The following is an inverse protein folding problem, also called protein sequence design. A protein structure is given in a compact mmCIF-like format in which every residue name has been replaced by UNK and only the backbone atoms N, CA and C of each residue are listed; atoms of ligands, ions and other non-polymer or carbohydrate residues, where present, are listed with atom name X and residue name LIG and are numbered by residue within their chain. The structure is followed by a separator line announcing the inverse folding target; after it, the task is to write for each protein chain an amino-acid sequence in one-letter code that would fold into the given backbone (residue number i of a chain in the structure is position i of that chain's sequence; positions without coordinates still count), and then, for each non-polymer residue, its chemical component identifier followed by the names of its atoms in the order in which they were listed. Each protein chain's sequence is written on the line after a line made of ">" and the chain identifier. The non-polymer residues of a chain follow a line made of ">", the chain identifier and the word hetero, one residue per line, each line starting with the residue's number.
data_IF_817134227662
#
_entry.id   IF_817134227662
#
_cell.length_a   1.000
_cell.length_b   1.000
_cell.length_c   1.000
_cell.angle_alpha   90.00
_cell.angle_beta   90.00
_cell.angle_gamma   90.00
#
_symmetry.space_group_name_H-M   'P 1'
#
loop_
_entity.id
_entity.type
_entity.pdbx_description
1 polymer ?
#
# COMPACT_ATOMS: atom_id res chain seq x y z
N UNK A 1 8.41 -6.93 -46.20
CA UNK A 1 8.63 -7.27 -45.06
C UNK A 1 9.99 -5.92 -44.43
N UNK A 2 9.01 -5.11 -43.58
CA UNK A 2 10.23 -4.23 -42.50
C UNK A 2 10.29 -4.86 -41.38
N UNK A 3 11.88 -4.93 -40.79
CA UNK A 3 12.21 -5.23 -39.62
C UNK A 3 11.48 -4.38 -38.34
N UNK A 4 11.42 -4.97 -37.59
CA UNK A 4 10.91 -3.84 -36.10
C UNK A 4 12.39 -3.02 -36.47
N UNK A 5 12.24 -2.15 -35.70
CA UNK A 5 13.24 -1.41 -35.46
C UNK A 5 13.93 -1.82 -33.68
N UNK A 6 15.64 -1.09 -33.88
CA UNK A 6 16.50 -2.08 -32.61
C UNK A 6 15.89 -2.19 -31.29
N UNK A 7 15.28 -0.62 -31.52
CA UNK A 7 14.71 0.00 -30.03
C UNK A 7 13.22 -1.28 -29.37
N UNK A 8 12.77 -1.82 -30.51
CA UNK A 8 11.40 -2.54 -30.49
C UNK A 8 12.47 -3.90 -29.19
N UNK A 9 13.47 -4.65 -29.72
CA UNK A 9 13.80 -5.42 -29.13
C UNK A 9 14.42 -4.98 -27.45
N UNK A 10 15.11 -4.04 -27.73
CA UNK A 10 15.71 -3.75 -26.57
C UNK A 10 14.04 -3.32 -25.57
N UNK A 11 13.09 -2.67 -26.07
CA UNK A 11 12.02 -2.77 -24.87
C UNK A 11 11.21 -3.87 -24.72
N UNK A 12 11.30 -5.18 -25.48
CA UNK A 12 11.03 -6.42 -24.81
C UNK A 12 11.86 -7.10 -23.92
N UNK A 13 13.18 -7.34 -24.26
CA UNK A 13 14.20 -7.60 -23.31
C UNK A 13 13.86 -6.81 -21.80
N UNK A 14 13.51 -5.23 -21.73
CA UNK A 14 13.77 -4.51 -20.60
C UNK A 14 11.75 -5.56 -20.11
N UNK A 15 11.05 -5.60 -20.38
CA UNK A 15 9.62 -5.94 -20.27
C UNK A 15 9.68 -6.92 -19.22
N UNK A 16 10.56 -7.59 -19.95
CA UNK A 16 11.01 -9.62 -19.53
C UNK A 16 11.67 -9.39 -18.19
N UNK A 17 12.68 -8.36 -18.29
CA UNK A 17 13.55 -8.25 -16.80
C UNK A 17 12.64 -7.42 -16.17
N UNK A 18 11.69 -6.76 -16.32
CA UNK A 18 11.04 -5.93 -15.21
C UNK A 18 10.27 -7.20 -14.49
N UNK A 19 9.15 -7.37 -15.06
CA UNK A 19 8.51 -8.29 -15.25
C UNK A 19 8.90 -9.67 -13.70
N UNK A 20 10.46 -10.13 -14.33
CA UNK A 20 10.56 -10.91 -13.08
C UNK A 20 11.05 -10.40 -12.27
N UNK A 21 11.71 -8.99 -12.34
CA UNK A 21 12.36 -8.51 -11.24
C UNK A 21 11.20 -8.15 -10.21
N UNK A 22 9.91 -7.67 -10.64
CA UNK A 22 8.97 -7.38 -10.21
C UNK A 22 8.29 -8.80 -9.23
N UNK A 23 7.76 -9.61 -10.20
CA UNK A 23 7.74 -10.96 -8.88
C UNK A 23 8.95 -11.33 -8.10
N UNK A 24 10.10 -11.37 -7.98
CA UNK A 24 11.37 -11.54 -7.43
C UNK A 24 11.03 -10.85 -5.79
N UNK A 25 10.89 -9.24 -6.19
CA UNK A 25 10.64 -8.63 -5.26
C UNK A 25 9.38 -8.32 -4.58
N UNK A 26 8.10 -8.82 -5.70
CA UNK A 26 7.03 -9.04 -4.57
C UNK A 26 6.99 -9.48 -3.83
N UNK A 27 7.39 -11.16 -4.07
CA UNK A 27 7.36 -12.33 -3.24
C UNK A 27 8.41 -11.70 -1.77
N UNK A 28 9.59 -11.23 -2.11
CA UNK A 28 10.64 -11.17 -0.80
C UNK A 28 10.34 -10.34 -0.57
N UNK A 29 9.81 -9.06 -0.89
CA UNK A 29 9.79 -7.69 0.49
C UNK A 29 7.85 -7.14 0.54
N UNK A 30 7.27 -7.25 -0.05
CA UNK A 30 6.02 -7.09 -0.13
C UNK A 30 4.95 -8.53 0.27
N UNK A 31 5.16 -9.72 0.58
CA UNK A 31 4.49 -10.61 1.35
C UNK A 31 4.57 -10.66 2.95
N UNK A 32 3.32 -10.63 3.10
CA UNK A 32 3.46 -10.28 4.77
C UNK A 32 3.45 -11.76 5.19
N UNK A 33 3.69 -11.77 6.47
CA UNK A 33 3.95 -13.07 7.60
C UNK A 33 3.68 -12.40 8.75
N UNK A 34 2.67 -12.37 9.90
CA UNK A 34 2.03 -12.03 10.69
C UNK A 34 3.71 -12.47 11.40
N UNK A 35 4.29 -11.13 12.02
CA UNK A 35 5.25 -11.48 13.16
C UNK A 35 4.42 -10.69 14.75
N UNK A 36 5.53 -10.80 15.61
CA UNK A 36 5.48 -10.55 16.94
C UNK A 36 4.51 -8.70 17.02
N UNK A 37 5.31 -8.20 16.01
CA UNK A 37 4.56 -6.64 15.92
C UNK A 37 3.73 -6.49 15.50
N UNK A 38 2.82 -7.11 14.40
CA UNK A 38 1.37 -7.12 13.85
C UNK A 38 0.17 -7.56 15.27
N UNK A 39 1.08 -8.40 16.28
CA UNK A 39 0.05 -8.45 17.69
C UNK A 39 0.47 -7.09 18.96
N UNK A 40 0.99 -6.02 18.73
CA UNK A 40 1.08 -5.04 19.44
C UNK A 40 0.15 -4.20 19.24
N UNK A 41 -0.04 -3.02 20.96
CA UNK A 41 -0.86 -2.64 21.42
C UNK A 41 -2.83 -3.45 21.25
N UNK A 42 -2.22 -4.07 21.80
CA UNK A 42 -3.73 -5.24 21.47
C UNK A 42 -4.51 -6.22 20.97
N UNK A 43 -3.84 -6.22 19.47
CA UNK A 43 -4.24 -6.54 18.68
C UNK A 43 -3.66 -8.58 18.27
N UNK A 44 -4.23 -9.12 19.48
CA UNK A 44 -4.05 -10.43 19.79
C UNK A 44 -4.75 -11.06 18.89
N UNK A 45 -6.01 -10.76 18.51
CA UNK A 45 -7.08 -11.46 17.32
C UNK A 45 -6.89 -11.09 15.86
N UNK A 46 -6.22 -10.46 16.26
CA UNK A 46 -5.71 -9.60 14.60
C UNK A 46 -4.74 -9.50 14.11
N UNK A 47 -4.52 -9.05 12.61
CA UNK A 47 -3.16 -8.45 12.58
C UNK A 47 -3.52 -7.26 12.34
N UNK A 48 -2.82 -6.10 13.25
CA UNK A 48 -2.65 -4.77 13.54
C UNK A 48 -2.74 -4.22 12.02
N UNK A 49 -1.76 -4.59 11.04
CA UNK A 49 -1.53 -3.95 9.44
C UNK A 49 -2.45 -4.28 8.75
N UNK A 50 -4.27 -5.14 9.24
CA UNK A 50 -5.27 -5.79 8.28
C UNK A 50 -4.86 -6.21 7.12
N UNK A 51 -4.22 -7.42 7.73
CA UNK A 51 -3.84 -8.45 6.74
C UNK A 51 -4.84 -10.04 7.55
N UNK A 52 -5.29 -10.90 6.55
CA UNK A 52 -5.28 -10.60 5.02
C UNK A 52 -5.97 -9.50 4.19
N UNK A 53 -5.65 -8.45 3.73
CA UNK A 53 -6.46 -8.24 2.74
C UNK A 53 -8.01 -8.53 1.95
N UNK A 54 -8.97 -7.74 1.68
CA UNK A 54 -9.94 -8.57 1.20
C UNK A 54 -9.86 -8.33 -0.31
N UNK A 55 -10.06 -9.88 -1.23
CA UNK A 55 -9.75 -10.47 -2.12
C UNK A 55 -10.75 -10.00 -3.17
N UNK A 56 -10.93 -8.79 -4.16
CA UNK A 56 -11.72 -8.55 -5.02
C UNK A 56 -11.36 -8.82 -6.35
N UNK A 57 -11.94 -9.07 -6.72
CA UNK A 57 -11.80 -10.06 -8.42
C UNK A 57 -11.65 -8.35 -9.29
N UNK A 58 -12.59 -7.34 -9.49
CA UNK A 58 -12.01 -6.92 -10.30
C UNK A 58 -12.49 -5.13 -9.39
N UNK A 59 -11.51 -4.10 -10.18
CA UNK A 59 -11.74 -2.88 -9.16
C UNK A 59 -13.33 -2.29 -9.95
N UNK A 60 -13.54 -2.03 -8.85
CA UNK A 60 -14.89 -0.93 -8.80
C UNK A 60 -14.75 0.17 -7.93
N UNK A 61 -15.59 1.44 -8.86
CA UNK A 61 -16.19 2.02 -8.29
C UNK A 61 -17.44 2.19 -7.16
N UNK A 62 -17.34 2.39 -5.70
CA UNK A 62 -18.78 2.39 -4.52
C UNK A 62 -18.92 3.57 -4.89
N UNK A 63 -20.69 3.91 -5.24
CA UNK A 63 -21.21 5.36 -5.50
C UNK A 63 -22.02 6.38 -4.22
N UNK A 64 -21.67 4.88 -2.67
CA UNK A 64 -22.30 5.53 -1.68
C UNK A 64 -21.17 5.65 -1.00
N UNK A 65 -19.98 5.32 -0.88
CA UNK A 65 -19.00 6.01 -0.55
C UNK A 65 -18.15 6.74 -1.22
N UNK A 66 -18.31 7.09 -2.27
CA UNK A 66 -17.82 7.48 -3.28
C UNK A 66 -16.07 7.44 -3.08
N UNK A 67 -15.63 6.26 -3.45
CA UNK A 67 -14.63 5.33 -3.28
C UNK A 67 -14.81 4.07 -4.53
N UNK A 68 -12.92 4.60 -5.17
CA UNK A 68 -12.47 2.79 -5.93
C UNK A 68 -12.32 2.20 -5.20
N UNK A 69 -12.51 0.82 -5.04
CA UNK A 69 -11.88 -0.45 -4.71
C UNK A 69 -10.94 -1.07 -6.00
N UNK A 70 -9.46 -1.24 -5.25
CA UNK A 70 -8.75 -1.72 -6.53
C UNK A 70 -8.62 -3.28 -6.49
N UNK A 71 -8.57 -4.12 -7.65
CA UNK A 71 -8.49 -5.54 -7.78
C UNK A 71 -7.74 -6.15 -6.51
N UNK A 72 -7.49 -7.06 -6.04
CA UNK A 72 -6.71 -7.45 -5.44
C UNK A 72 -6.60 -9.17 -5.50
N UNK A 73 -5.84 -9.93 -5.73
CA UNK A 73 -5.76 -11.29 -5.69
C UNK A 73 -5.20 -12.09 -5.12
N UNK A 74 -4.23 -11.56 -4.06
CA UNK A 74 -3.35 -12.36 -3.52
C UNK A 74 -3.41 -11.14 -2.15
N UNK A 75 -4.54 -11.87 -0.90
CA UNK A 75 -5.05 -11.13 0.40
C UNK A 75 -3.56 -11.05 1.25
N UNK A 76 -2.48 -11.51 1.05
CA UNK A 76 -1.04 -11.44 2.01
C UNK A 76 0.18 -10.47 1.22
N UNK A 77 -0.42 -9.49 0.50
CA UNK A 77 0.79 -9.08 -0.50
C UNK A 77 0.08 -7.37 -0.37
N UNK A 78 1.06 -6.66 -0.42
CA UNK A 78 0.67 -5.39 -0.05
C UNK A 78 -0.03 -5.09 -1.01
N UNK A 79 -0.35 -3.37 -1.22
CA UNK A 79 -0.63 -2.79 -2.32
C UNK A 79 0.66 -2.23 -2.71
N UNK A 80 1.61 -2.70 -3.59
CA UNK A 80 2.73 -1.98 -4.38
C UNK A 80 2.61 -1.71 -5.38
N UNK A 81 3.24 -0.54 -5.87
CA UNK A 81 3.88 0.19 -7.31
C UNK A 81 5.13 -0.92 -8.06
N UNK A 82 4.93 -1.24 -9.11
CA UNK A 82 5.77 -1.94 -9.65
C UNK A 82 7.33 -1.71 -9.84
N UNK A 83 7.13 0.18 -9.98
CA UNK A 83 8.36 0.90 -10.48
C UNK A 83 9.13 1.14 -9.17
N UNK A 84 8.35 1.48 -8.38
CA UNK A 84 9.01 2.04 -6.79
C UNK A 84 9.84 0.58 -6.33
N UNK A 85 8.81 -0.57 -6.37
CA UNK A 85 9.37 -1.87 -5.86
C UNK A 85 11.15 -2.50 -6.47
N UNK A 86 11.07 -2.09 -7.90
CA UNK A 86 12.04 -2.51 -8.60
C UNK A 86 13.62 -2.03 -8.51
N UNK A 87 12.84 -0.48 -8.35
CA UNK A 87 14.16 0.96 -8.22
C UNK A 87 14.37 0.98 -6.60
N UNK A 88 13.74 1.27 -5.73
CA UNK A 88 13.98 1.24 -4.79
C UNK A 88 14.07 -0.06 -3.68
N UNK A 89 13.79 -1.43 -4.34
CA UNK A 89 13.71 -2.44 -3.26
C UNK A 89 13.27 -3.06 -2.10
N UNK A 90 12.32 -1.82 -1.69
CA UNK A 90 11.82 -1.74 0.03
C UNK A 90 10.19 -2.02 0.09
N UNK A 91 9.75 -2.64 1.09
CA UNK A 91 8.59 -3.00 1.25
C UNK A 91 7.89 -1.53 1.41
N UNK A 92 6.81 -1.55 0.92
CA UNK A 92 6.33 -0.56 0.51
C UNK A 92 4.41 -0.35 0.56
N UNK A 93 3.37 0.25 0.87
CA UNK A 93 2.44 0.01 0.87
C UNK A 93 1.38 1.21 0.41
N UNK A 94 0.64 1.44 -0.75
CA UNK A 94 0.06 2.64 -1.16
C UNK A 94 -1.45 1.94 -1.31
N UNK A 95 -2.18 3.28 -0.64
CA UNK A 95 -3.40 3.14 -0.57
C UNK A 95 -4.04 4.21 -1.23
N UNK A 96 -5.00 4.27 -1.68
CA UNK A 96 -5.93 5.25 -2.43
C UNK A 96 -6.78 6.02 -1.36
N UNK A 97 -6.91 6.84 -1.72
CA UNK A 97 -7.45 7.89 -0.43
C UNK A 97 -8.47 8.76 -1.25
N UNK A 98 -9.60 8.58 -1.65
CA UNK A 98 -10.25 9.27 -2.36
C UNK A 98 -11.55 9.81 -1.53
N UNK A 99 -12.25 9.13 -0.68
CA UNK A 99 -13.77 9.50 0.28
C UNK A 99 -13.03 10.63 1.48
N UNK A 100 -14.24 11.35 1.36
CA UNK A 100 -13.99 12.75 2.06
C UNK A 100 -13.39 12.40 3.58
N UNK A 101 -14.02 11.39 4.25
CA UNK A 101 -14.06 10.92 5.34
C UNK A 101 -13.16 10.12 5.73
N UNK A 102 -12.63 9.49 4.81
CA UNK A 102 -10.87 8.58 4.73
C UNK A 102 -9.31 9.97 4.63
N UNK A 103 -10.07 9.90 3.69
CA UNK A 103 -9.53 11.31 3.03
C UNK A 103 -8.91 12.42 4.47
N UNK A 104 -10.30 13.39 5.49
CA UNK A 104 -10.25 13.39 6.65
C UNK A 104 -9.29 12.92 7.78
N UNK A 105 -9.80 11.90 7.91
CA UNK A 105 -9.19 11.14 8.69
C UNK A 105 -7.67 10.61 8.47
N UNK A 106 -7.18 10.32 7.83
CA UNK A 106 -5.95 10.62 6.84
C UNK A 106 -5.21 11.78 7.28
N UNK A 107 -5.70 12.35 7.12
CA UNK A 107 -4.71 14.38 7.03
C UNK A 107 -5.01 14.27 8.61
N UNK A 108 -5.65 13.96 9.60
CA UNK A 108 -5.41 14.50 11.00
C UNK A 108 -4.72 13.70 10.79
N UNK A 109 -4.65 12.30 10.85
CA UNK A 109 -3.08 11.29 11.65
C UNK A 109 -1.90 11.27 10.95
N UNK A 110 -1.92 11.85 9.48
CA UNK A 110 -0.83 12.38 8.85
C UNK A 110 0.15 13.45 9.64
N UNK A 111 -1.34 14.97 10.13
CA UNK A 111 -0.81 16.22 10.83
C UNK A 111 -0.58 15.84 12.29
N UNK A 112 -1.23 15.03 12.96
CA UNK A 112 -0.96 14.23 14.28
C UNK A 112 0.50 13.48 14.48
N UNK A 113 0.91 12.83 13.60
CA UNK A 113 2.32 12.14 13.51
C UNK A 113 3.92 13.12 12.76
N UNK A 114 3.28 14.35 12.17
CA UNK A 114 4.61 15.31 11.35
C UNK A 114 4.44 16.14 12.66
N UNK A 115 3.73 16.37 13.37
CA UNK A 115 3.76 17.90 14.47
C UNK A 115 4.11 17.04 15.88
N UNK A 116 4.26 15.85 16.03
CA UNK A 116 4.07 15.15 17.35
C UNK A 116 3.89 16.00 18.25
N UNK A 117 2.58 16.89 18.82
CA UNK A 117 2.41 17.48 19.23
C UNK A 117 2.90 16.49 20.97
N UNK A 118 3.41 17.37 21.81
CA UNK A 118 3.91 16.96 23.19
C UNK A 118 2.78 17.18 24.00
N UNK A 119 2.26 17.88 23.50
CA UNK A 119 1.13 18.13 24.51
C UNK A 119 -0.37 17.43 24.82
N UNK A 120 -0.78 16.33 25.02
CA UNK A 120 -1.87 15.29 24.60
C UNK A 120 -3.29 16.53 25.09
N UNK A 121 -4.20 16.11 24.64
CA UNK A 121 -5.86 16.99 24.30
C UNK A 121 -5.89 16.77 25.72
N UNK A 122 -6.26 16.25 26.57
CA UNK A 122 -5.90 16.36 27.83
C UNK A 122 -4.98 17.06 28.67
N UNK A 123 -4.04 17.29 28.54
CA UNK A 123 -3.39 18.39 29.05
C UNK A 123 -3.74 19.73 29.26
N UNK A 124 -3.69 20.17 27.54
CA UNK A 124 -4.04 21.43 27.12
C UNK A 124 -5.95 21.79 27.83
N UNK A 125 -6.51 20.39 28.47
CA UNK A 125 -7.93 20.60 29.00
C UNK A 125 -7.84 20.95 29.88
N UNK A 126 -6.83 20.10 30.98
CA UNK A 126 -6.51 20.62 32.21
C UNK A 126 -5.82 22.40 32.64
N UNK A 127 -5.35 23.05 31.53
CA UNK A 127 -4.61 24.17 31.73
C UNK A 127 -6.08 24.88 31.29
N UNK A 128 -7.11 25.16 31.22
CA UNK A 128 -7.93 25.82 31.09
C UNK A 128 -8.65 25.79 32.16
#
# INVERSE_FOLDING_TARGET
>A
MCDAPEWHDILESWNSVMATEIKKSGEALQRHTCRAVCHKYGNHDRCRFLFPHEVVEASYFDPDTNSVTLLCRDSTVNYFNPYILVFCRNNHDLKCILSGKSAKAAMFYITDYITKMDVKTYEMLSLM
#
